data_IF_190032758334
#
_entry.id   IF_190032758334
#
_cell.length_a   1.000
_cell.length_b   1.000
_cell.length_c   1.000
_cell.angle_alpha   90.00
_cell.angle_beta   90.00
_cell.angle_gamma   90.00
#
_symmetry.space_group_name_H-M   'P 1'
#
loop_
_entity.id
_entity.type
_entity.pdbx_description
1 polymer ?
#
# COMPACT_ATOMS: atom_id res chain seq x y z
N UNK A 1 -62.44 -43.03 -20.19
CA UNK A 1 -61.51 -41.96 -20.50
C UNK A 1 -59.91 -42.28 -19.77
N UNK A 2 -59.15 -42.48 -20.77
CA UNK A 2 -57.81 -43.05 -19.78
C UNK A 2 -56.87 -41.89 -19.34
N UNK A 3 -56.53 -42.24 -18.10
CA UNK A 3 -55.59 -41.23 -17.61
C UNK A 3 -54.22 -41.41 -18.07
N UNK A 4 -53.82 -40.81 -19.15
CA UNK A 4 -52.50 -40.72 -19.40
C UNK A 4 -51.58 -39.69 -18.16
N UNK A 5 -51.19 -40.80 -17.52
CA UNK A 5 -50.43 -40.54 -15.97
C UNK A 5 -48.76 -40.28 -16.82
N UNK A 6 -48.65 -38.79 -16.86
CA UNK A 6 -47.42 -38.68 -17.17
C UNK A 6 -45.98 -39.06 -16.22
N UNK A 7 -45.05 -39.87 -17.00
CA UNK A 7 -44.42 -40.49 -16.71
C UNK A 7 -43.12 -39.52 -16.05
N UNK A 8 -42.74 -39.02 -15.35
CA UNK A 8 -42.47 -37.82 -15.09
C UNK A 8 -40.82 -38.81 -13.99
N UNK A 9 -40.16 -38.66 -14.81
CA UNK A 9 -38.25 -39.45 -13.97
C UNK A 9 -37.87 -38.12 -12.93
N UNK A 10 -38.03 -39.12 -11.98
CA UNK A 10 -37.39 -38.58 -10.98
C UNK A 10 -36.20 -38.78 -10.13
N UNK A 11 -35.36 -37.79 -10.07
CA UNK A 11 -33.99 -37.86 -9.60
C UNK A 11 -33.53 -39.53 -9.15
N UNK A 12 -32.10 -40.12 -9.32
CA UNK A 12 -32.07 -41.51 -8.23
C UNK A 12 -31.26 -40.51 -7.25
N UNK A 13 -31.10 -41.19 -5.85
CA UNK A 13 -30.54 -41.36 -4.48
C UNK A 13 -28.92 -41.04 -5.44
N UNK A 14 -28.57 -41.55 -6.13
CA UNK A 14 -27.22 -41.49 -6.20
C UNK A 14 -26.97 -40.17 -7.09
N UNK A 15 -27.53 -39.60 -8.09
CA UNK A 15 -27.56 -38.39 -9.00
C UNK A 15 -27.88 -37.26 -7.71
N UNK A 16 -28.48 -37.17 -6.42
CA UNK A 16 -28.93 -36.46 -5.71
C UNK A 16 -27.31 -36.70 -4.95
N UNK A 17 -26.73 -37.36 -4.43
CA UNK A 17 -25.35 -37.63 -3.86
C UNK A 17 -24.47 -37.21 -4.68
N UNK A 18 -24.52 -37.38 -5.81
CA UNK A 18 -23.13 -36.69 -6.50
C UNK A 18 -23.51 -35.07 -6.60
N UNK A 19 -24.67 -34.92 -7.10
CA UNK A 19 -25.09 -32.80 -6.95
C UNK A 19 -24.24 -31.96 -5.80
N UNK A 20 -24.64 -33.12 -4.58
CA UNK A 20 -24.64 -32.46 -3.33
C UNK A 20 -23.15 -32.36 -2.86
N UNK A 21 -22.17 -34.36 -3.50
CA UNK A 21 -20.86 -33.89 -3.48
C UNK A 21 -20.28 -32.75 -4.56
N UNK A 22 -20.80 -32.65 -5.74
CA UNK A 22 -20.01 -31.42 -6.27
C UNK A 22 -20.30 -30.19 -5.69
N UNK A 23 -21.69 -29.77 -5.34
CA UNK A 23 -21.89 -28.57 -4.84
C UNK A 23 -20.58 -27.99 -3.52
N UNK A 24 -20.60 -29.20 -2.46
CA UNK A 24 -20.01 -29.38 -1.75
C UNK A 24 -18.47 -29.30 -2.14
N UNK A 25 -17.88 -29.93 -2.98
CA UNK A 25 -16.66 -29.69 -3.58
C UNK A 25 -16.49 -28.06 -3.96
N UNK A 26 -17.14 -27.53 -4.90
CA UNK A 26 -17.39 -26.18 -5.63
C UNK A 26 -17.26 -25.38 -3.97
N UNK A 27 -18.19 -25.58 -3.25
CA UNK A 27 -17.67 -24.01 -2.30
C UNK A 27 -16.62 -24.50 -1.39
N UNK A 28 -16.41 -25.59 -0.84
CA UNK A 28 -14.91 -25.86 -0.88
C UNK A 28 -13.69 -25.04 -1.62
N UNK A 29 -13.68 -24.82 -2.49
CA UNK A 29 -12.87 -24.24 -3.52
C UNK A 29 -13.07 -22.75 -3.42
N UNK A 30 -13.93 -22.45 -3.43
CA UNK A 30 -14.61 -21.02 -3.59
C UNK A 30 -13.92 -20.26 -2.06
N UNK A 31 -14.21 -21.28 -1.02
CA UNK A 31 -13.69 -20.42 0.07
C UNK A 31 -11.92 -20.68 0.40
N UNK A 32 -11.39 -21.52 -0.15
CA UNK A 32 -10.16 -21.38 -0.19
C UNK A 32 -9.61 -20.51 -1.28
N UNK A 33 -9.76 -20.16 -2.20
CA UNK A 33 -9.55 -18.96 -2.97
C UNK A 33 -9.94 -17.97 -2.36
N UNK A 34 -11.34 -17.80 -1.78
CA UNK A 34 -11.40 -16.32 -1.26
C UNK A 34 -10.51 -16.05 -0.29
N UNK A 35 -10.41 -17.08 1.08
CA UNK A 35 -9.57 -16.69 1.88
C UNK A 35 -8.13 -16.34 1.44
N UNK A 36 -7.60 -17.17 0.17
CA UNK A 36 -5.89 -17.22 -0.07
C UNK A 36 -6.08 -15.30 -0.35
N UNK A 37 -7.16 -14.65 -1.22
CA UNK A 37 -6.81 -13.69 -1.80
C UNK A 37 -7.43 -12.30 -0.57
N UNK A 38 -8.05 -13.05 0.60
CA UNK A 38 -7.60 -11.59 1.51
C UNK A 38 -6.76 -11.82 2.16
N UNK A 39 -6.17 -12.83 2.48
CA UNK A 39 -4.80 -13.33 3.31
C UNK A 39 -3.32 -12.33 2.33
N UNK A 40 -3.76 -12.28 1.49
CA UNK A 40 -2.53 -11.06 0.49
C UNK A 40 -3.27 -10.01 0.78
N UNK A 41 -4.23 -9.56 0.65
CA UNK A 41 -4.47 -7.79 0.90
C UNK A 41 -3.77 -7.47 1.83
N UNK A 42 -4.69 -8.35 3.26
CA UNK A 42 -3.83 -8.09 4.33
C UNK A 42 -2.66 -7.75 4.97
N UNK A 43 -1.96 -8.90 3.79
CA UNK A 43 -0.42 -9.35 4.23
C UNK A 43 0.10 -8.01 3.69
N UNK A 44 0.14 -7.57 2.31
CA UNK A 44 0.11 -6.59 1.88
C UNK A 44 -0.31 -5.11 2.64
N UNK A 45 -1.42 -4.74 3.20
CA UNK A 45 -1.63 -3.34 3.80
C UNK A 45 -0.81 -3.41 5.23
N UNK A 46 -0.43 -4.59 5.79
CA UNK A 46 0.35 -5.03 6.83
C UNK A 46 1.62 -4.93 6.67
N UNK A 47 2.59 -4.93 5.80
CA UNK A 47 3.50 -4.50 4.89
C UNK A 47 3.87 -3.14 4.52
N UNK A 48 2.89 -2.75 4.04
CA UNK A 48 3.42 -1.14 3.94
C UNK A 48 2.80 -0.29 4.88
N UNK A 49 1.73 -0.75 5.64
CA UNK A 49 1.98 -0.31 7.39
C UNK A 49 3.61 -0.26 8.07
N UNK A 50 4.36 -1.22 7.99
CA UNK A 50 5.47 -1.74 8.45
C UNK A 50 6.59 -0.92 7.70
N UNK A 51 6.42 -0.43 6.28
CA UNK A 51 7.64 0.04 5.61
C UNK A 51 7.19 1.40 6.27
N UNK A 52 5.84 2.35 6.29
CA UNK A 52 5.62 3.22 6.63
C UNK A 52 6.22 3.97 8.29
N UNK A 53 6.52 2.50 8.97
CA UNK A 53 6.70 3.04 10.73
C UNK A 53 8.27 3.29 10.08
N UNK A 54 9.05 2.30 9.74
CA UNK A 54 10.07 2.45 8.93
C UNK A 54 10.91 3.41 8.46
N UNK A 55 10.24 3.78 7.49
CA UNK A 55 10.51 4.90 6.89
C UNK A 55 9.96 6.19 8.15
N UNK A 56 8.73 6.40 7.96
CA UNK A 56 8.94 7.77 9.38
C UNK A 56 9.97 7.55 10.56
N UNK A 57 10.12 6.57 11.12
CA UNK A 57 11.78 6.98 12.02
C UNK A 57 12.95 6.93 11.15
N UNK A 58 13.19 6.75 9.96
CA UNK A 58 14.37 6.72 9.25
C UNK A 58 14.39 8.11 8.93
N UNK A 59 13.19 8.73 8.53
CA UNK A 59 13.21 10.44 7.68
C UNK A 59 13.39 11.26 9.19
N UNK A 60 12.10 10.71 10.18
CA UNK A 60 13.02 11.64 11.48
C UNK A 60 14.30 11.82 12.20
N UNK A 61 15.26 11.00 11.83
CA UNK A 61 16.77 10.98 11.86
C UNK A 61 17.02 11.62 11.26
N UNK A 62 16.80 11.02 9.79
CA UNK A 62 17.47 12.23 8.94
C UNK A 62 17.36 13.48 8.93
N UNK A 63 16.17 14.18 9.19
CA UNK A 63 15.84 15.30 9.32
C UNK A 63 16.45 15.89 10.64
N UNK A 64 16.04 15.20 11.51
CA UNK A 64 17.02 15.72 12.86
C UNK A 64 18.19 16.33 12.94
N UNK A 65 18.57 16.88 13.43
CA UNK A 65 19.93 17.87 13.18
C UNK A 65 20.11 18.50 11.77
N UNK A 66 19.05 18.63 10.92
CA UNK A 66 19.02 19.39 9.60
C UNK A 66 18.17 20.34 9.76
N UNK A 67 18.51 21.93 8.66
CA UNK A 67 18.10 22.82 9.13
C UNK A 67 16.83 22.98 7.67
N UNK A 68 15.75 23.29 7.99
CA UNK A 68 15.28 23.27 6.93
C UNK A 68 15.75 24.52 5.75
N UNK A 69 15.61 23.97 4.63
CA UNK A 69 16.13 25.25 3.45
C UNK A 69 14.71 25.52 2.51
N UNK A 70 14.08 24.76 1.79
CA UNK A 70 12.91 24.87 1.50
C UNK A 70 12.05 23.60 1.11
N UNK A 71 10.84 23.40 0.29
CA UNK A 71 10.08 23.37 -0.57
C UNK A 71 9.77 23.43 -1.84
N UNK A 72 9.88 22.87 -2.96
CA UNK A 72 10.15 22.94 -4.39
C UNK A 72 9.92 21.88 -5.46
N UNK A 73 9.43 22.14 -5.75
CA UNK A 73 8.77 20.65 -7.04
C UNK A 73 8.49 19.32 -6.60
N UNK A 74 7.53 19.40 -5.46
CA UNK A 74 7.38 18.27 -4.18
C UNK A 74 8.53 17.76 -4.03
N UNK A 75 9.31 18.50 -3.50
CA UNK A 75 10.76 17.70 -2.78
C UNK A 75 11.03 18.92 -1.65
N UNK A 76 11.03 17.99 -0.80
CA UNK A 76 11.96 18.46 0.42
C UNK A 76 13.36 18.95 0.77
N UNK A 77 13.95 20.30 1.10
CA UNK A 77 15.32 20.52 0.80
C UNK A 77 16.08 20.45 1.85
N UNK A 78 16.68 19.77 2.61
CA UNK A 78 17.57 20.55 3.76
C UNK A 78 19.01 21.00 4.21
N UNK A 79 19.20 21.91 4.75
CA UNK A 79 20.55 21.59 4.91
C UNK A 79 21.36 20.20 6.16
N UNK A 80 22.43 19.93 6.14
CA UNK A 80 22.94 18.95 6.80
C UNK A 80 24.51 18.84 6.88
N UNK A 81 24.61 20.31 7.68
CA UNK A 81 26.44 20.81 7.63
C UNK A 81 26.39 21.63 6.31
N UNK A 82 27.28 21.04 5.49
CA UNK A 82 27.50 21.97 4.31
C UNK A 82 26.92 21.27 3.20
N UNK A 83 26.46 20.26 3.18
CA UNK A 83 25.09 19.78 2.18
C UNK A 83 23.93 19.97 2.16
N UNK A 84 23.25 20.32 0.64
CA UNK A 84 21.84 20.61 0.54
C UNK A 84 21.47 18.90 0.69
N UNK A 85 20.59 18.27 1.00
CA UNK A 85 19.61 16.70 0.61
C UNK A 85 18.76 17.60 -0.02
N UNK A 86 17.52 16.42 -0.88
CA UNK A 86 16.46 16.02 -0.94
C UNK A 86 15.78 15.27 -0.88
N UNK A 87 14.51 15.68 -0.52
CA UNK A 87 13.94 14.35 0.03
C UNK A 87 12.80 14.24 -0.99
N UNK A 88 12.00 13.38 -1.64
CA UNK A 88 10.96 13.12 -2.39
C UNK A 88 10.91 12.34 -3.25
N UNK A 89 9.74 11.93 -4.17
CA UNK A 89 9.00 10.88 -5.07
C UNK A 89 10.20 11.22 -6.61
N UNK A 90 10.49 10.02 -6.52
CA UNK A 90 10.62 9.90 -7.93
C UNK A 90 9.70 9.39 -8.82
N UNK A 91 9.46 10.16 -9.70
CA UNK A 91 8.19 9.46 -10.99
C UNK A 91 7.52 9.26 -10.56
N UNK A 92 6.75 7.48 -10.09
CA UNK A 92 5.58 6.67 -9.94
C UNK A 92 6.41 5.68 -9.18
N UNK A 93 7.75 5.62 -8.43
CA UNK A 93 8.50 4.34 -7.86
C UNK A 93 8.74 4.30 -7.03
N UNK A 94 9.67 5.22 -6.25
CA UNK A 94 10.31 5.30 -4.96
C UNK A 94 10.19 6.56 -4.40
N UNK A 95 9.94 6.86 -3.05
CA UNK A 95 10.03 7.86 -2.31
C UNK A 95 11.96 7.38 -1.81
N UNK A 96 12.56 8.65 -2.09
CA UNK A 96 14.06 8.65 -1.96
C UNK A 96 14.92 10.29 -1.47
N UNK A 97 16.02 9.83 -0.81
CA UNK A 97 17.02 10.72 -0.64
C UNK A 97 17.98 11.06 -1.36
N UNK A 98 18.35 12.30 -2.18
CA UNK A 98 19.13 12.43 -3.08
C UNK A 98 20.42 13.56 -2.53
N UNK A 99 21.43 13.66 -3.19
CA UNK A 99 22.00 15.04 -3.32
C UNK A 99 21.64 16.00 -3.86
N UNK A 100 21.54 17.52 -4.07
CA UNK A 100 21.20 18.29 -4.76
C UNK A 100 21.82 18.50 -5.88
N UNK A 101 23.14 17.92 -6.08
CA UNK A 101 23.37 17.83 -7.14
C UNK A 101 23.22 16.74 -8.17
N UNK A 102 22.14 15.68 -7.54
CA UNK A 102 22.05 14.52 -8.19
C UNK A 102 23.03 13.21 -8.62
N UNK A 103 23.92 13.73 -7.66
CA UNK A 103 25.26 12.69 -7.83
C UNK A 103 24.81 11.44 -6.20
N UNK A 104 23.96 10.44 -6.71
CA UNK A 104 23.91 9.49 -6.08
C UNK A 104 22.24 9.59 -5.05
N UNK A 105 21.53 8.46 -4.94
CA UNK A 105 20.48 8.36 -4.25
C UNK A 105 20.21 6.94 -3.37
N UNK A 106 19.41 7.18 -2.40
CA UNK A 106 18.74 6.28 -1.51
C UNK A 106 17.62 6.29 -1.42
N UNK A 107 16.91 5.09 -1.89
CA UNK A 107 15.26 4.88 -1.86
C UNK A 107 15.19 4.66 -0.35
N UNK A 108 13.90 5.36 0.22
CA UNK A 108 13.86 4.90 1.94
C UNK A 108 12.38 4.44 1.65
N UNK A 109 12.02 4.44 0.65
CA UNK A 109 9.97 3.77 0.66
C UNK A 109 9.84 3.36 -0.77
N UNK A 110 9.18 2.15 -0.95
CA UNK A 110 9.08 1.58 -2.33
C UNK A 110 6.93 1.68 -2.29
N UNK A 111 6.64 1.52 -3.40
CA UNK A 111 5.45 0.85 -3.39
C UNK A 111 4.44 2.25 -3.56
N UNK A 112 4.96 3.50 -3.57
CA UNK A 112 4.08 4.01 -3.44
C UNK A 112 3.56 4.89 -5.07
N UNK A 113 2.39 5.25 -4.93
CA UNK A 113 1.76 5.71 -5.86
C UNK A 113 2.11 7.26 -6.22
N UNK A 114 1.74 8.02 -5.51
CA UNK A 114 2.18 9.60 -5.26
C UNK A 114 2.32 10.06 -3.68
N UNK A 115 3.24 11.05 -3.90
CA UNK A 115 3.40 11.90 -3.01
C UNK A 115 3.37 13.61 -3.16
N UNK A 116 3.03 14.45 -2.05
CA UNK A 116 2.19 15.76 -1.92
C UNK A 116 3.04 16.40 -0.62
N UNK A 117 3.79 17.22 -0.71
CA UNK A 117 5.08 17.65 0.17
C UNK A 117 4.50 19.17 0.12
N UNK A 118 4.54 19.68 1.12
CA UNK A 118 3.71 21.01 1.43
C UNK A 118 3.69 21.82 2.77
N UNK A 119 4.15 22.86 3.00
CA UNK A 119 4.11 23.04 4.85
C UNK A 119 2.94 23.71 5.12
N UNK A 120 2.71 23.76 6.11
CA UNK A 120 0.83 23.72 6.44
C UNK A 120 1.33 24.11 8.33
N UNK A 121 1.36 25.50 8.47
CA UNK A 121 1.57 26.26 9.90
C UNK A 121 3.01 25.88 10.47
N UNK A 122 3.70 26.43 10.13
CA UNK A 122 5.11 26.02 10.52
C UNK A 122 5.56 24.53 10.60
N UNK A 123 5.11 23.56 9.66
CA UNK A 123 5.19 22.17 9.68
C UNK A 123 5.54 21.66 8.54
N UNK A 124 6.08 20.62 8.08
CA UNK A 124 6.33 20.09 6.93
C UNK A 124 5.32 18.84 6.57
N UNK A 125 4.52 18.85 5.74
CA UNK A 125 3.28 18.07 5.67
C UNK A 125 3.25 17.12 4.11
N UNK A 126 4.25 15.79 4.76
CA UNK A 126 4.62 14.97 2.94
C UNK A 126 3.24 13.31 3.37
N UNK A 127 2.13 13.56 2.18
CA UNK A 127 1.06 13.04 2.64
C UNK A 127 1.67 12.06 1.62
N UNK A 128 1.89 10.73 1.64
CA UNK A 128 2.17 9.60 0.58
C UNK A 128 0.62 8.29 0.44
N UNK A 129 0.79 8.07 -0.82
CA UNK A 129 -0.22 7.23 -0.95
C UNK A 129 0.33 5.88 -1.38
N UNK A 130 0.02 4.92 -1.06
CA UNK A 130 0.91 3.33 -1.42
C UNK A 130 -0.18 2.77 -3.12
N UNK A 131 0.04 1.73 -3.66
CA UNK A 131 -0.66 1.28 -4.90
C UNK A 131 -1.44 0.46 -4.00
N UNK A 132 -1.52 -0.13 -2.90
CA UNK A 132 -1.89 -1.13 -1.95
C UNK A 132 -3.77 -0.33 -1.57
N UNK A 133 -3.63 1.31 -1.82
CA UNK A 133 -4.67 2.08 -1.76
C UNK A 133 -4.05 2.64 -0.10
N UNK A 134 -3.30 2.06 0.72
CA UNK A 134 -2.92 3.12 2.24
C UNK A 134 -2.24 4.28 2.09
N UNK A 135 -2.87 5.40 2.66
CA UNK A 135 -2.31 6.35 2.89
C UNK A 135 -2.13 7.01 3.98
N UNK A 136 -1.27 7.49 4.16
CA UNK A 136 -0.95 8.29 5.48
C UNK A 136 0.26 9.84 4.96
N UNK A 137 0.41 10.59 6.39
CA UNK A 137 0.81 11.82 6.49
C UNK A 137 2.21 11.96 7.41
N UNK A 138 2.96 12.42 6.93
CA UNK A 138 4.16 12.43 7.59
C UNK A 138 3.92 14.09 8.13
N UNK A 139 4.19 14.52 9.66
CA UNK A 139 4.25 16.01 9.94
C UNK A 139 5.63 15.89 10.67
N UNK A 140 6.34 16.82 10.09
CA UNK A 140 7.36 17.51 11.07
C UNK A 140 7.66 19.13 11.53
N UNK A 141 7.73 19.37 12.45
CA UNK A 141 7.93 20.95 12.69
C UNK A 141 10.11 20.78 13.03
N UNK A 142 10.83 21.58 11.83
CA UNK A 142 11.94 21.75 12.60
C UNK A 142 12.16 22.49 13.85
N UNK A 143 13.11 22.45 14.91
CA UNK A 143 13.33 23.34 15.85
C UNK A 143 14.16 24.23 15.72
N UNK A 144 14.10 25.69 15.98
CA UNK A 144 14.35 26.81 15.75
C UNK A 144 15.85 26.92 16.32
#
# INVERSE_FOLDING_TARGET
MSKQLSNIKAFTLLEALIALLVISGSLLVYQGLTQTLLKRSHYLARHDQDNWLLFSHQLREELSGARFYKVADNKLYVEKGKKVLAFGQFKSHDFRKSASNGKGYQPMLFGISRSHIHIEQSQICITLKWKSGLERTFYYAFQD
#
